data_IF_283605082362
#
_entry.id   IF_283605082362
#
_cell.length_a   1.000
_cell.length_b   1.000
_cell.length_c   1.000
_cell.angle_alpha   90.00
_cell.angle_beta   90.00
_cell.angle_gamma   90.00
#
_symmetry.space_group_name_H-M   'P 1'
#
loop_
_entity.id
_entity.type
_entity.pdbx_description
1 polymer ?
#
# COMPACT_ATOMS: atom_id res chain seq x y z
N UNK A 1 8.18 -7.56 18.57
CA UNK A 1 6.51 -7.85 17.46
C UNK A 1 5.69 -6.76 18.06
N UNK A 2 4.62 -7.80 18.71
CA UNK A 2 2.98 -7.13 18.66
C UNK A 2 3.54 -5.78 19.59
N UNK A 3 4.40 -5.43 20.70
CA UNK A 3 4.27 -4.23 21.35
C UNK A 3 4.95 -2.91 20.41
N UNK A 4 5.31 -3.35 19.12
CA UNK A 4 5.72 -2.46 17.93
C UNK A 4 4.87 -2.20 17.09
N UNK A 5 3.92 -3.14 16.20
CA UNK A 5 3.15 -3.23 15.30
C UNK A 5 1.74 -2.98 15.58
N UNK A 6 1.43 -4.22 16.61
CA UNK A 6 0.62 -4.10 17.38
C UNK A 6 0.14 -5.51 17.43
N UNK A 7 -1.19 -6.33 18.05
CA UNK A 7 -1.64 -7.58 17.83
C UNK A 7 -2.44 -8.05 16.16
N UNK A 8 -1.46 -8.60 15.42
CA UNK A 8 -2.95 -9.01 14.73
C UNK A 8 -4.32 -9.41 14.82
N UNK A 9 -5.66 -8.91 14.37
CA UNK A 9 -6.70 -8.57 14.37
C UNK A 9 -7.38 -10.28 13.05
N UNK A 10 -6.88 -9.70 12.19
CA UNK A 10 -7.54 -9.99 10.54
C UNK A 10 -6.65 -9.74 9.60
N UNK A 11 -6.84 -10.64 8.90
CA UNK A 11 -6.43 -10.29 7.33
C UNK A 11 -7.10 -8.97 6.56
N UNK A 12 -6.65 -8.54 6.12
CA UNK A 12 -7.25 -7.17 5.67
C UNK A 12 -7.26 -7.27 3.98
N UNK A 13 -6.77 -8.66 3.25
CA UNK A 13 -6.97 -9.67 2.11
C UNK A 13 -5.76 -8.34 1.21
N UNK A 14 -5.80 -9.39 0.19
CA UNK A 14 -4.35 -8.95 -1.40
C UNK A 14 -5.21 -7.75 -1.89
N UNK A 15 -4.64 -6.71 -1.85
CA UNK A 15 -4.98 -5.52 -2.12
C UNK A 15 -4.33 -5.64 -4.25
N UNK A 16 -5.12 -5.37 -5.23
CA UNK A 16 -4.66 -5.22 -6.37
C UNK A 16 -4.97 -3.92 -6.92
N UNK A 17 -4.13 -3.32 -7.12
CA UNK A 17 -3.39 -2.00 -7.72
C UNK A 17 -3.94 -1.92 -9.44
N UNK A 18 -5.02 -0.97 -9.91
CA UNK A 18 -4.98 -1.15 -11.14
C UNK A 18 -4.72 0.46 -12.02
N UNK A 19 -4.05 0.56 -13.27
CA UNK A 19 -4.05 2.03 -13.34
C UNK A 19 -5.38 2.07 -14.31
N UNK A 20 -5.61 3.33 -15.19
CA UNK A 20 -7.01 3.74 -15.53
C UNK A 20 -7.16 2.77 -16.82
N UNK A 21 -5.41 2.43 -17.49
CA UNK A 21 -6.15 1.51 -18.96
C UNK A 21 -6.12 0.05 -18.36
N UNK A 22 -6.58 0.09 -16.88
CA UNK A 22 -6.22 -1.61 -16.42
C UNK A 22 -5.49 -2.34 -15.72
N UNK A 23 -4.15 -1.87 -16.26
CA UNK A 23 -3.06 -2.75 -15.83
C UNK A 23 -3.03 -2.94 -14.64
N UNK A 24 -2.54 -4.01 -14.25
CA UNK A 24 -2.08 -4.22 -12.88
C UNK A 24 -0.83 -3.81 -12.69
N UNK A 25 -0.90 -3.41 -11.16
CA UNK A 25 0.61 -2.56 -10.60
C UNK A 25 0.68 -3.15 -9.48
N UNK A 26 2.02 -3.42 -9.29
CA UNK A 26 2.82 -4.20 -8.11
C UNK A 26 3.26 -3.31 -7.72
N UNK A 27 3.14 -3.21 -5.90
CA UNK A 27 3.91 -2.21 -4.69
C UNK A 27 5.35 -2.89 -5.09
N UNK A 28 6.11 -2.24 -5.17
CA UNK A 28 7.51 -2.55 -4.74
C UNK A 28 7.76 -3.02 -3.51
N UNK A 29 8.50 -3.49 -2.97
CA UNK A 29 8.62 -4.09 -1.11
C UNK A 29 9.82 -3.24 -0.95
N UNK A 30 9.68 -3.32 0.27
CA UNK A 30 11.07 -2.51 1.02
C UNK A 30 11.59 -3.87 1.44
N UNK A 31 13.00 -3.36 1.11
CA UNK A 31 14.18 -3.89 1.25
C UNK A 31 14.51 -4.22 2.64
N UNK A 32 15.30 -5.25 3.55
CA UNK A 32 15.64 -5.23 4.79
C UNK A 32 16.57 -4.15 5.64
N UNK A 33 17.20 -3.57 4.37
CA UNK A 33 18.08 -2.82 4.83
C UNK A 33 18.08 -1.31 5.11
N UNK A 34 16.97 -0.98 4.81
CA UNK A 34 16.19 0.68 4.91
C UNK A 34 15.43 0.59 5.70
N UNK A 35 15.63 1.86 6.73
CA UNK A 35 14.20 1.88 7.44
C UNK A 35 12.99 2.92 7.02
N UNK A 36 13.02 3.44 5.99
CA UNK A 36 12.05 4.39 5.03
C UNK A 36 12.22 4.07 3.72
N UNK A 37 11.48 3.42 2.78
CA UNK A 37 10.85 3.45 1.73
C UNK A 37 10.11 4.13 0.96
N UNK A 38 10.42 4.09 -0.51
CA UNK A 38 9.37 4.92 -1.20
C UNK A 38 8.28 4.38 -1.58
N UNK A 39 7.08 4.78 -2.10
CA UNK A 39 6.47 3.73 -2.71
C UNK A 39 6.07 3.99 -4.37
N UNK A 40 6.51 3.18 -4.85
CA UNK A 40 7.05 2.85 -6.40
C UNK A 40 6.02 1.64 -6.40
N UNK A 41 5.33 1.47 -7.79
CA UNK A 41 4.25 0.55 -8.58
C UNK A 41 4.92 0.90 -10.05
N UNK A 42 4.95 -0.61 -9.78
CA UNK A 42 5.92 -1.18 -11.28
C UNK A 42 4.75 -2.04 -12.30
N UNK A 43 4.36 -2.25 -13.30
CA UNK A 43 3.70 -3.28 -14.02
C UNK A 43 4.28 -4.68 -14.20
N UNK A 44 4.11 -5.68 -14.86
CA UNK A 44 4.39 -6.76 -14.50
C UNK A 44 6.09 -6.91 -15.35
N UNK A 45 5.93 -5.97 -16.07
CA UNK A 45 7.31 -5.66 -16.68
C UNK A 45 8.70 -5.23 -16.35
N UNK A 46 8.19 -5.02 -15.22
CA UNK A 46 8.73 -3.68 -13.82
C UNK A 46 8.96 -2.46 -14.60
N UNK A 47 8.21 -2.25 -15.60
CA UNK A 47 8.25 -0.38 -15.98
C UNK A 47 7.43 0.46 -14.31
N UNK A 48 7.91 1.76 -14.50
CA UNK A 48 7.09 2.53 -13.11
C UNK A 48 6.01 2.74 -14.09
N UNK A 49 5.10 2.83 -13.23
CA UNK A 49 3.57 3.37 -13.85
C UNK A 49 3.28 4.63 -12.91
N UNK A 50 3.38 4.29 -11.25
CA UNK A 50 2.62 5.53 -10.86
C UNK A 50 3.83 5.53 -9.48
N UNK A 51 3.99 6.59 -8.69
CA UNK A 51 4.60 6.37 -7.50
C UNK A 51 3.41 7.74 -6.67
N UNK A 52 4.00 7.51 -5.33
CA UNK A 52 3.66 8.80 -4.15
C UNK A 52 4.74 9.60 -4.10
N UNK A 53 4.92 10.69 -4.64
CA UNK A 53 6.30 11.95 -4.95
C UNK A 53 6.34 12.78 -3.85
N UNK A 54 7.35 12.73 -3.53
CA UNK A 54 8.30 13.67 -2.47
C UNK A 54 8.10 15.20 -2.71
N UNK A 55 8.51 15.35 -3.75
CA UNK A 55 8.19 16.62 -4.61
C UNK A 55 6.80 16.83 -5.48
N UNK A 56 6.09 17.82 -5.02
CA UNK A 56 4.94 17.58 -5.67
C UNK A 56 4.77 18.84 -7.31
N UNK A 57 6.15 19.81 -7.43
CA UNK A 57 6.31 20.49 -8.55
C UNK A 57 6.32 19.50 -9.80
N UNK A 58 6.80 18.24 -9.82
CA UNK A 58 7.33 18.05 -10.75
C UNK A 58 6.31 16.44 -11.07
N UNK A 59 5.24 16.14 -11.06
CA UNK A 59 4.50 15.28 -11.13
C UNK A 59 4.39 14.44 -12.46
N UNK A 60 4.21 13.25 -12.92
CA UNK A 60 4.27 12.78 -13.79
C UNK A 60 3.50 11.65 -13.80
N UNK A 61 3.68 10.98 -12.47
CA UNK A 61 3.57 9.19 -12.50
C UNK A 61 2.90 9.55 -10.82
N UNK A 62 2.60 10.69 -10.02
CA UNK A 62 1.58 10.69 -9.30
C UNK A 62 0.24 9.44 -9.20
N UNK A 63 0.13 8.69 -8.49
CA UNK A 63 -1.43 7.79 -8.17
C UNK A 63 -2.41 8.76 -8.66
N UNK A 64 -2.77 9.61 -8.28
CA UNK A 64 -3.82 10.74 -8.64
C UNK A 64 -3.63 10.96 -10.59
N UNK A 65 -2.92 11.26 -10.50
CA UNK A 65 -2.80 11.59 -11.84
C UNK A 65 -2.54 10.46 -13.08
N UNK A 66 -2.24 9.38 -12.81
CA UNK A 66 -2.44 8.33 -13.39
C UNK A 66 -3.62 7.42 -13.02
N UNK A 67 -4.55 7.86 -12.32
CA UNK A 67 -6.00 7.23 -12.15
C UNK A 67 -5.75 5.99 -11.53
N UNK A 68 -4.85 5.87 -10.68
CA UNK A 68 -4.88 4.01 -10.11
C UNK A 68 -5.94 3.80 -8.92
N UNK A 69 -6.56 3.03 -8.93
CA UNK A 69 -7.51 2.59 -8.31
C UNK A 69 -7.28 0.98 -7.64
N UNK A 70 -7.45 0.57 -6.38
CA UNK A 70 -7.24 -0.76 -5.86
C UNK A 70 -8.64 -1.63 -5.83
N UNK A 71 -8.65 -2.41 -6.13
CA UNK A 71 -9.83 -3.63 -5.59
C UNK A 71 -9.02 -4.67 -4.97
N UNK A 72 -9.87 -4.82 -3.55
CA UNK A 72 -10.15 -5.86 -2.56
C UNK A 72 -9.92 -7.44 -3.03
N UNK A 73 -9.79 -8.18 -3.45
CA UNK A 73 -10.00 -9.77 -3.35
C UNK A 73 -10.00 -10.62 -1.91
N UNK A 74 -11.16 -11.11 -2.01
CA UNK A 74 -11.44 -12.16 -0.51
C UNK A 74 -11.63 -11.31 0.64
N UNK A 75 -12.19 -12.00 1.65
CA UNK A 75 -11.88 -11.28 3.35
C UNK A 75 -12.78 -10.09 3.38
N UNK A 76 -12.79 -9.16 4.50
CA UNK A 76 -13.64 -8.57 5.48
C UNK A 76 -13.93 -7.31 4.28
N UNK A 77 -13.08 -7.05 2.98
CA UNK A 77 -13.27 -5.65 1.82
C UNK A 77 -13.46 -6.43 1.19
N UNK A 78 -13.68 -7.89 0.91
CA UNK A 78 -14.22 -8.30 -0.45
C UNK A 78 -14.76 -7.64 -1.50
N UNK A 79 -14.75 -7.55 -2.94
CA UNK A 79 -15.32 -7.20 -3.47
C UNK A 79 -15.46 -5.22 -3.51
N UNK A 80 -14.37 -4.48 -2.35
CA UNK A 80 -14.47 -2.81 -2.47
C UNK A 80 -13.47 -2.37 -3.07
N UNK A 81 -13.42 -1.52 -3.93
CA UNK A 81 -13.27 -0.72 -4.87
C UNK A 81 -13.18 0.63 -3.98
N UNK A 82 -11.54 0.98 -3.70
CA UNK A 82 -11.53 2.78 -3.48
C UNK A 82 -10.45 3.05 -5.11
N UNK A 83 -11.09 4.72 -5.21
CA UNK A 83 -10.22 5.60 -6.28
C UNK A 83 -10.26 6.21 -5.61
N UNK A 84 -10.43 6.84 -4.30
CA UNK A 84 -9.89 8.16 -3.66
C UNK A 84 -8.30 8.08 -3.79
N UNK A 85 -7.77 9.30 -3.91
CA UNK A 85 -5.87 9.26 -3.50
C UNK A 85 -5.71 8.94 -2.57
N UNK A 86 -6.29 9.16 -0.87
CA UNK A 86 -6.10 9.33 0.35
C UNK A 86 -5.61 7.45 1.04
N UNK A 87 -6.72 7.18 0.52
CA UNK A 87 -6.90 5.60 1.06
C UNK A 87 -6.01 4.91 0.03
N UNK A 88 -5.44 5.54 -1.20
CA UNK A 88 -5.06 4.84 -2.01
C UNK A 88 -3.34 4.56 -1.91
N UNK A 89 -3.06 6.10 -1.18
CA UNK A 89 -1.89 6.14 -0.38
C UNK A 89 -1.38 5.38 0.32
N UNK A 90 -2.52 5.33 1.48
CA UNK A 90 -2.34 4.60 2.64
C UNK A 90 -2.25 3.12 2.60
N UNK A 91 -3.33 2.42 1.80
CA UNK A 91 -3.14 0.95 1.14
C UNK A 91 -1.85 0.64 0.56
N UNK A 92 -1.13 1.38 -0.61
CA UNK A 92 0.05 1.34 -1.23
C UNK A 92 0.89 1.62 -0.21
N UNK A 93 1.28 2.17 0.69
CA UNK A 93 2.02 2.21 1.95
C UNK A 93 2.24 0.77 2.55
N UNK A 94 1.29 0.49 3.25
CA UNK A 94 0.59 -1.10 3.86
C UNK A 94 1.25 -2.16 2.92
N UNK A 95 0.87 -1.98 1.41
CA UNK A 95 1.82 -3.32 0.77
C UNK A 95 2.86 -2.82 0.12
N UNK A 96 3.71 -1.79 0.95
CA UNK A 96 4.75 -2.06 0.41
C UNK A 96 5.83 -3.21 1.64
N UNK A 97 5.26 -3.06 2.77
CA UNK A 97 6.08 -4.37 3.41
C UNK A 97 5.18 -5.99 3.73
N UNK A 98 4.08 -5.83 2.75
CA UNK A 98 3.49 -7.43 3.18
C UNK A 98 1.92 -7.26 2.42
N UNK A 99 1.57 -8.63 2.66
CA UNK A 99 0.28 -8.64 2.94
C UNK A 99 -0.33 -7.74 4.14
N UNK A 100 -2.13 -7.08 3.84
CA UNK A 100 -2.09 -6.46 5.12
C UNK A 100 -3.13 -7.07 6.29
N UNK A 101 -2.69 -6.85 7.00
CA UNK A 101 -3.17 -7.02 8.04
C UNK A 101 -4.11 -6.00 9.09
N UNK A 102 -5.40 -6.19 9.93
CA UNK A 102 -5.92 -4.99 10.52
C UNK A 102 -4.61 -5.73 12.31
N UNK A 103 -4.56 -4.56 12.90
CA UNK A 103 -3.52 -4.39 13.74
C UNK A 103 -4.34 -3.84 15.30
N UNK A 104 -4.52 -4.50 16.54
CA UNK A 104 -4.87 -4.08 17.03
C UNK A 104 -3.98 -3.10 17.93
N UNK A 105 -3.59 -1.74 18.35
CA UNK A 105 -2.94 -1.23 18.80
C UNK A 105 -3.01 -0.66 20.08
N UNK A 106 -4.35 -0.71 20.26
CA UNK A 106 -4.60 0.02 21.99
C UNK A 106 -4.47 -0.66 23.24
N UNK A 107 -4.60 -2.43 22.95
CA UNK A 107 -4.47 -2.99 24.02
C UNK A 107 -2.95 -3.36 24.72
N UNK A 108 -2.30 -2.95 23.87
CA UNK A 108 -0.78 -3.07 24.21
C UNK A 108 0.32 -1.84 24.19
N UNK A 109 -0.65 -0.74 23.86
CA UNK A 109 0.02 0.83 23.75
C UNK A 109 0.97 0.81 22.38
N UNK A 110 0.78 0.04 22.00
CA UNK A 110 1.78 -0.23 20.58
C UNK A 110 2.58 1.02 19.88
N UNK A 111 3.35 1.17 19.80
CA UNK A 111 4.41 2.54 19.51
C UNK A 111 4.67 2.47 17.82
N UNK A 112 4.36 1.45 17.17
CA UNK A 112 4.61 1.81 15.75
C UNK A 112 6.21 1.38 15.23
N UNK A 113 7.12 0.94 15.32
CA UNK A 113 7.59 0.95 15.15
C UNK A 113 8.04 -1.02 15.33
N UNK A 114 9.00 -1.37 14.02
CA UNK A 114 9.16 -3.00 14.61
C UNK A 114 10.39 -2.96 15.12
N UNK A 115 9.71 -4.44 15.65
CA UNK A 115 10.90 -5.28 17.48
C UNK A 115 10.93 -6.48 16.53
#
# INVERSE_FOLDING_TARGET
MDNGDGIAVGWLRHPIFRDKEGRELFVRRMPTFVETFLVVLVDGDGIVRANVPFRRAELKYSVEQVGVTVDFYGGELNSVSYSDPSTMKKYARRAQLGEIFELDRDTLKSNGVFR
#
